data_IF_405035608179
#
_entry.id   IF_405035608179
#
_cell.length_a   1.000
_cell.length_b   1.000
_cell.length_c   1.000
_cell.angle_alpha   90.00
_cell.angle_beta   90.00
_cell.angle_gamma   90.00
#
_symmetry.space_group_name_H-M   'P 1'
#
loop_
_entity.id
_entity.type
_entity.pdbx_description
1 polymer ?
#
# COMPACT_ATOMS: atom_id res chain seq x y z
N UNK A 1 -10.63 -3.39 0.09
CA UNK A 1 -11.50 -3.39 1.74
C UNK A 1 -10.92 -4.56 2.72
N UNK A 2 -11.42 -4.59 4.00
CA UNK A 2 -10.88 -5.21 5.27
C UNK A 2 -11.79 -6.11 5.16
N UNK A 3 -11.44 -7.61 4.95
CA UNK A 3 -11.91 -8.75 5.25
C UNK A 3 -12.80 -8.74 6.77
N UNK A 4 -13.52 -9.61 6.77
CA UNK A 4 -14.37 -9.85 7.91
C UNK A 4 -13.60 -10.43 9.27
N UNK A 5 -12.68 -11.51 8.79
CA UNK A 5 -11.16 -12.05 9.67
C UNK A 5 -10.70 -10.68 10.10
N UNK A 6 -10.26 -9.93 9.73
CA UNK A 6 -9.42 -8.62 9.86
C UNK A 6 -10.10 -8.02 10.84
N UNK A 7 -11.44 -7.20 10.41
CA UNK A 7 -12.54 -6.73 11.19
C UNK A 7 -12.92 -6.96 12.74
N UNK A 8 -12.66 -8.39 12.80
CA UNK A 8 -13.21 -9.31 14.03
C UNK A 8 -11.84 -8.95 14.84
N UNK A 9 -10.53 -9.14 14.22
CA UNK A 9 -9.29 -8.93 15.12
C UNK A 9 -9.11 -7.17 15.49
N UNK A 10 -9.30 -6.62 14.57
CA UNK A 10 -8.79 -5.04 15.03
C UNK A 10 -9.99 -4.56 16.30
N UNK A 11 -11.28 -5.09 16.12
CA UNK A 11 -12.37 -4.95 17.20
C UNK A 11 -11.36 -5.69 18.77
N UNK A 12 -11.34 -6.98 18.61
CA UNK A 12 -11.14 -7.90 19.82
C UNK A 12 -9.82 -6.57 20.19
N UNK A 13 -8.97 -5.97 19.28
CA UNK A 13 -7.77 -5.67 20.33
C UNK A 13 -8.25 -4.17 20.50
N UNK A 14 -9.48 -3.44 19.79
CA UNK A 14 -9.38 -2.13 20.64
C UNK A 14 -10.41 -1.86 21.31
N UNK A 15 -10.95 -2.54 21.14
CA UNK A 15 -12.89 -2.16 21.51
C UNK A 15 -12.86 -3.87 22.78
N UNK A 16 -13.26 -2.55 23.92
CA UNK A 16 -13.57 -3.15 25.62
C UNK A 16 -14.88 -2.97 25.64
N UNK A 17 -16.05 -3.63 25.67
CA UNK A 17 -17.37 -3.53 26.06
C UNK A 17 -18.08 -2.16 25.49
N UNK A 18 -17.49 -1.97 24.16
CA UNK A 18 -18.11 -0.19 24.17
C UNK A 18 -16.63 1.00 24.34
N UNK A 19 -15.73 0.52 24.99
CA UNK A 19 -14.32 1.42 25.70
C UNK A 19 -13.44 1.06 24.19
N UNK A 20 -12.64 2.37 23.74
CA UNK A 20 -11.49 1.99 22.99
C UNK A 20 -10.62 2.84 23.86
N UNK A 21 -9.57 1.83 24.21
CA UNK A 21 -8.40 1.44 25.07
C UNK A 21 -9.02 2.75 26.49
N UNK A 22 -8.04 3.84 26.88
CA UNK A 22 -8.38 4.52 27.89
C UNK A 22 -9.08 5.95 27.56
N UNK A 23 -9.55 6.02 26.38
CA UNK A 23 -9.98 7.12 25.57
C UNK A 23 -11.44 7.30 26.62
N UNK A 24 -11.61 8.90 26.64
CA UNK A 24 -13.04 9.57 27.03
C UNK A 24 -13.27 10.00 25.63
N UNK A 25 -14.36 10.39 25.88
CA UNK A 25 -15.12 10.96 24.63
C UNK A 25 -14.72 11.86 23.65
N UNK A 26 -14.25 13.01 24.50
CA UNK A 26 -13.29 13.99 23.69
C UNK A 26 -12.07 13.65 23.22
N UNK A 27 -11.08 13.19 24.35
CA UNK A 27 -9.91 12.29 23.94
C UNK A 27 -10.06 11.59 22.59
N UNK A 28 -10.77 10.93 22.32
CA UNK A 28 -11.02 9.58 20.97
C UNK A 28 -11.49 10.95 19.85
N UNK A 29 -12.32 11.36 19.49
CA UNK A 29 -12.68 12.81 19.08
C UNK A 29 -11.39 13.33 18.77
N UNK A 30 -10.89 14.16 19.43
CA UNK A 30 -8.75 14.62 19.54
C UNK A 30 -8.63 13.44 18.65
N UNK A 31 -8.05 12.21 18.73
CA UNK A 31 -6.84 11.38 18.85
C UNK A 31 -7.74 11.52 16.75
N UNK A 32 -8.61 10.99 16.76
CA UNK A 32 -9.10 10.34 15.31
C UNK A 32 -8.86 11.59 14.36
N UNK A 33 -9.24 13.03 14.90
CA UNK A 33 -8.97 14.17 13.95
C UNK A 33 -7.93 14.07 13.82
N UNK A 34 -6.50 14.02 14.52
CA UNK A 34 -5.65 14.57 14.51
C UNK A 34 -5.01 13.51 13.58
N UNK A 35 -5.47 12.00 13.44
CA UNK A 35 -5.13 10.79 12.87
C UNK A 35 -5.23 11.05 11.19
N UNK A 36 -6.49 10.91 11.25
CA UNK A 36 -6.98 11.05 9.76
C UNK A 36 -7.75 12.41 9.44
N UNK A 37 -7.85 13.32 10.15
CA UNK A 37 -8.52 14.63 9.96
C UNK A 37 -10.23 14.06 10.17
N UNK A 38 -10.23 13.18 10.70
CA UNK A 38 -12.26 12.71 10.95
C UNK A 38 -12.41 12.27 12.49
N UNK A 39 -13.39 13.54 13.32
CA UNK A 39 -14.04 12.82 14.44
C UNK A 39 -15.18 11.83 13.86
N UNK A 40 -14.30 10.50 14.22
CA UNK A 40 -15.39 8.84 14.03
C UNK A 40 -16.55 8.88 14.85
N UNK A 41 -16.26 9.48 15.59
CA UNK A 41 -17.52 9.64 17.12
C UNK A 41 -18.26 10.58 16.31
N UNK A 42 -18.32 11.92 16.26
CA UNK A 42 -19.62 12.59 15.31
C UNK A 42 -20.09 12.14 14.30
N UNK A 43 -19.09 11.75 13.01
CA UNK A 43 -19.74 11.23 11.44
C UNK A 43 -20.69 9.71 12.18
N UNK A 44 -20.41 9.04 13.11
CA UNK A 44 -21.54 8.10 13.41
C UNK A 44 -22.56 8.29 14.48
N UNK A 45 -21.93 9.39 15.31
CA UNK A 45 -22.90 9.15 16.21
C UNK A 45 -23.75 8.12 17.54
N UNK A 46 -22.41 7.10 17.37
CA UNK A 46 -22.78 6.32 17.87
C UNK A 46 -21.27 5.91 19.39
N UNK A 47 -21.47 5.14 20.66
CA UNK A 47 -20.22 4.77 21.59
C UNK A 47 -18.86 5.09 20.74
N UNK A 48 -17.95 4.98 21.06
CA UNK A 48 -16.33 4.98 20.45
C UNK A 48 -16.44 3.94 19.76
N UNK A 49 -16.36 2.86 20.67
CA UNK A 49 -15.77 1.23 20.27
C UNK A 49 -17.03 1.08 19.28
N UNK A 50 -18.40 0.99 18.88
CA UNK A 50 -19.29 0.99 17.68
C UNK A 50 -18.44 2.27 16.82
N UNK A 51 -18.62 2.97 17.11
CA UNK A 51 -18.39 4.27 16.00
C UNK A 51 -16.99 3.48 15.20
N UNK A 52 -15.79 3.21 16.02
CA UNK A 52 -14.44 2.53 15.48
C UNK A 52 -14.37 1.11 14.45
N UNK A 53 -15.56 0.58 14.80
CA UNK A 53 -16.09 -0.88 14.02
C UNK A 53 -17.07 -0.39 12.88
N UNK A 54 -17.69 0.66 13.15
CA UNK A 54 -18.36 1.18 11.81
C UNK A 54 -17.27 1.73 10.81
N UNK A 55 -16.38 2.66 11.57
CA UNK A 55 -15.60 3.10 10.34
C UNK A 55 -14.43 2.20 9.97
N UNK A 56 -14.11 1.12 10.20
CA UNK A 56 -13.53 -0.26 9.76
C UNK A 56 -14.31 -0.79 8.68
N UNK A 57 -15.74 -0.69 8.79
CA UNK A 57 -16.85 -1.36 8.20
C UNK A 57 -17.01 -0.72 6.86
N UNK A 58 -17.01 0.55 7.01
CA UNK A 58 -17.43 1.41 6.01
C UNK A 58 -16.85 1.38 4.23
N UNK A 59 -17.19 0.92 4.02
CA UNK A 59 -16.80 1.06 2.41
C UNK A 59 -16.79 2.43 1.42
N UNK A 60 -17.20 3.33 1.92
CA UNK A 60 -17.17 4.70 1.67
C UNK A 60 -15.68 4.93 2.02
N UNK A 61 -14.82 4.88 3.18
CA UNK A 61 -13.84 5.31 3.74
C UNK A 61 -12.55 4.52 2.90
N UNK A 62 -11.65 5.33 2.21
CA UNK A 62 -10.52 4.33 1.61
C UNK A 62 -9.61 3.46 2.71
N UNK A 63 -8.87 2.41 2.19
CA UNK A 63 -8.13 1.71 2.67
C UNK A 63 -7.22 2.29 3.21
N UNK A 64 -6.46 3.19 2.83
CA UNK A 64 -5.10 3.74 3.29
C UNK A 64 -5.68 4.42 4.60
N UNK A 65 -6.20 5.60 4.52
CA UNK A 65 -7.15 6.19 5.71
C UNK A 65 -7.49 5.14 7.02
N UNK A 66 -8.04 3.90 6.78
CA UNK A 66 -8.13 3.22 7.79
C UNK A 66 -7.28 2.60 8.47
N UNK A 67 -5.87 1.58 7.36
CA UNK A 67 -4.71 1.59 7.92
C UNK A 67 -3.75 2.56 8.28
N UNK A 68 -4.03 3.76 8.12
CA UNK A 68 -3.35 5.03 8.84
C UNK A 68 -3.75 5.02 10.29
N UNK A 69 -5.13 5.17 10.57
CA UNK A 69 -5.85 5.40 11.81
C UNK A 69 -5.26 3.75 12.88
N UNK A 70 -5.57 2.54 12.09
CA UNK A 70 -4.51 1.43 12.52
C UNK A 70 -3.58 1.39 13.30
N UNK A 71 -2.19 2.24 12.34
CA UNK A 71 -1.18 2.14 12.31
C UNK A 71 -1.10 3.44 14.17
N UNK A 72 -1.70 4.65 13.70
CA UNK A 72 -1.95 5.12 15.28
C UNK A 72 -2.47 4.57 16.56
N UNK A 73 -3.49 4.24 16.19
CA UNK A 73 -3.98 3.03 17.16
C UNK A 73 -2.67 2.26 17.54
N UNK A 74 -1.90 1.19 16.91
CA UNK A 74 -1.26 0.43 17.75
C UNK A 74 0.16 1.29 18.47
N UNK A 75 -0.13 2.42 17.48
CA UNK A 75 1.30 2.99 18.64
C UNK A 75 0.74 3.79 19.97
N UNK A 76 -0.10 3.86 19.91
CA UNK A 76 -1.19 4.56 21.36
C UNK A 76 -1.45 3.23 22.32
N UNK A 77 -1.44 2.11 21.70
CA UNK A 77 -1.65 0.72 22.41
C UNK A 77 -0.39 0.56 22.96
N UNK A 78 0.79 0.71 22.58
CA UNK A 78 2.60 0.52 23.66
C UNK A 78 2.32 1.58 24.34
N UNK A 79 1.97 2.69 24.38
CA UNK A 79 1.80 4.14 25.71
C UNK A 79 0.53 3.53 26.85
N UNK A 80 -0.40 3.12 26.20
CA UNK A 80 -1.74 2.28 26.98
C UNK A 80 -0.98 1.15 27.93
N UNK A 81 -0.48 -0.01 27.22
CA UNK A 81 0.09 -1.21 27.81
C UNK A 81 1.07 -1.13 29.53
N UNK A 82 2.24 0.45 29.07
CA UNK A 82 2.40 0.71 29.76
C UNK A 82 1.93 1.34 30.83
N UNK A 83 1.36 2.40 30.98
CA UNK A 83 1.23 3.20 31.73
C UNK A 83 -0.21 3.34 32.30
N UNK A 84 -1.32 2.07 31.52
CA UNK A 84 -2.89 2.37 32.37
C UNK A 84 -2.64 1.66 32.92
N UNK A 85 -3.67 1.69 34.68
CA UNK A 85 -3.92 1.26 35.91
C UNK A 85 -4.67 -0.09 35.77
N UNK A 86 -5.75 0.89 34.46
CA UNK A 86 -6.99 -0.19 34.27
C UNK A 86 -6.64 -1.35 33.39
N UNK A 87 -5.63 -1.94 32.33
CA UNK A 87 -5.26 -2.49 31.88
C UNK A 87 -4.21 -3.13 32.61
N UNK A 88 -3.43 -3.07 33.75
CA UNK A 88 -2.71 -3.66 34.68
C UNK A 88 -3.86 -4.54 35.66
N UNK A 89 -4.62 -3.94 36.29
CA UNK A 89 -6.06 -4.73 37.13
C UNK A 89 -6.64 -6.09 36.07
N UNK A 90 -6.78 -5.34 34.79
CA UNK A 90 -7.62 -6.48 33.98
C UNK A 90 -6.47 -7.52 33.80
N UNK A 91 -5.10 -7.19 33.56
CA UNK A 91 -4.60 -8.40 33.53
C UNK A 91 -4.33 -9.30 34.67
N UNK A 92 -4.14 -8.57 35.78
CA UNK A 92 -4.29 -9.46 37.33
C UNK A 92 -5.48 -10.39 37.77
N UNK A 93 -6.78 -9.88 36.99
CA UNK A 93 -7.88 -10.34 37.37
C UNK A 93 -8.05 -11.39 35.62
N UNK A 94 -7.36 -11.20 34.65
CA UNK A 94 -7.49 -12.39 33.68
C UNK A 94 -5.92 -12.51 32.93
N UNK A 95 -5.19 -13.78 34.11
CA UNK A 95 -3.73 -13.81 33.28
C UNK A 95 -3.61 -14.21 32.35
N UNK A 96 -4.72 -14.33 31.43
CA UNK A 96 -4.53 -14.88 30.41
C UNK A 96 -4.15 -13.66 28.82
N UNK A 97 -5.08 -12.58 29.31
CA UNK A 97 -5.60 -11.52 28.89
C UNK A 97 -4.28 -11.26 28.28
N UNK A 98 -2.64 -10.54 28.76
CA UNK A 98 -1.49 -10.46 28.03
C UNK A 98 -1.24 -11.10 26.70
N UNK A 99 -1.31 -12.33 27.19
CA UNK A 99 -0.98 -13.34 25.88
C UNK A 99 -2.19 -13.40 24.47
N UNK A 100 -3.60 -13.03 24.76
CA UNK A 100 -3.98 -12.94 23.88
C UNK A 100 -4.04 -11.88 23.27
N UNK A 101 -3.75 -10.59 24.00
CA UNK A 101 -3.70 -8.90 23.26
C UNK A 101 -2.58 -9.09 22.33
N UNK A 102 -1.04 -10.03 22.96
CA UNK A 102 -0.55 -9.85 22.16
C UNK A 102 -0.21 -10.00 20.44
N UNK A 103 -1.29 -11.80 20.80
CA UNK A 103 -1.78 -11.91 19.81
C UNK A 103 -2.42 -11.50 18.68
N UNK A 104 -3.68 -10.37 18.86
CA UNK A 104 -4.32 -10.06 18.48
C UNK A 104 -3.83 -8.70 17.88
N UNK A 105 -2.67 -8.24 18.51
CA UNK A 105 -1.47 -7.06 18.19
C UNK A 105 -0.65 -7.56 17.05
N UNK A 106 -0.47 -8.91 16.73
CA UNK A 106 0.67 -9.49 15.46
C UNK A 106 -0.41 -9.53 14.62
N UNK A 107 -2.10 -10.31 14.81
CA UNK A 107 -2.89 -9.83 13.96
C UNK A 107 -3.05 -8.80 13.20
N UNK A 108 -3.32 -7.53 13.56
CA UNK A 108 -3.08 -6.24 13.56
C UNK A 108 -1.85 -5.85 12.41
N UNK A 109 -0.89 -6.29 13.44
CA UNK A 109 0.66 -5.82 12.17
C UNK A 109 0.67 -6.93 11.24
N UNK A 110 0.23 -7.77 11.39
CA UNK A 110 -0.20 -8.68 9.44
C UNK A 110 -1.19 -7.86 8.98
N UNK A 111 -2.16 -7.41 9.34
CA UNK A 111 -2.76 -6.61 8.50
C UNK A 111 -2.43 -4.92 8.02
N UNK A 112 -1.92 -4.69 9.22
CA UNK A 112 -0.84 -3.53 8.51
C UNK A 112 -0.21 -4.28 7.19
N UNK A 113 1.00 -5.11 7.79
CA UNK A 113 1.88 -5.72 6.53
C UNK A 113 0.98 -5.22 5.00
N UNK A 114 0.60 -6.40 5.53
CA UNK A 114 -0.73 -6.68 4.52
C UNK A 114 -1.06 -5.70 3.74
N UNK A 115 -2.07 -4.29 3.91
CA UNK A 115 -2.51 -3.36 3.21
C UNK A 115 -1.56 -2.37 3.47
N UNK A 116 0.08 -1.70 3.77
CA UNK A 116 0.84 -0.89 3.96
C UNK A 116 1.82 -1.57 2.60
N UNK A 117 1.69 -2.81 2.41
CA UNK A 117 2.32 -3.21 0.90
C UNK A 117 1.00 -2.57 -0.30
N UNK A 118 -0.57 -2.42 0.02
CA UNK A 118 -1.11 -1.25 -0.64
C UNK A 118 -0.51 -0.36 -1.25
N UNK A 119 -0.14 0.44 -0.14
CA UNK A 119 0.65 1.95 -0.38
C UNK A 119 1.64 2.20 -1.11
N UNK A 120 2.72 0.68 -1.97
CA UNK A 120 3.23 0.68 -3.15
C UNK A 120 1.95 -0.33 -4.28
N UNK A 121 1.40 -0.72 -3.56
CA UNK A 121 0.23 -1.47 -4.38
C UNK A 121 -0.01 -0.15 -5.71
N UNK A 122 0.31 0.22 -6.75
CA UNK A 122 -0.43 0.54 -7.58
C UNK A 122 -1.74 0.40 -7.87
N UNK A 123 -2.69 1.52 -7.72
CA UNK A 123 -4.04 1.63 -7.75
C UNK A 123 -4.38 0.99 -9.48
N UNK A 124 -4.66 -0.44 -9.41
CA UNK A 124 -5.06 -1.15 -10.66
C UNK A 124 -6.18 -0.33 -11.30
N UNK A 125 -7.18 -0.01 -10.46
CA UNK A 125 -8.94 -0.22 -10.96
C UNK A 125 -8.50 1.43 -12.14
N UNK A 126 -7.32 2.21 -12.25
CA UNK A 126 -7.52 3.57 -13.52
C UNK A 126 -6.40 2.62 -14.66
N UNK A 127 -5.71 1.15 -14.79
CA UNK A 127 -4.84 1.09 -15.41
C UNK A 127 -6.04 0.55 -16.51
N UNK A 128 -6.15 1.24 -17.66
CA UNK A 128 -6.80 0.22 -19.25
C UNK A 128 -5.66 -0.55 -19.72
N UNK A 129 -4.59 -0.40 -20.04
CA UNK A 129 -4.29 -1.52 -20.51
C UNK A 129 -4.32 -2.67 -19.78
N UNK A 130 -4.92 -3.86 -20.30
CA UNK A 130 -5.41 -5.59 -19.72
C UNK A 130 -4.28 -5.72 -19.39
N UNK A 131 -3.06 -6.02 -20.01
CA UNK A 131 -1.98 -7.36 -19.85
C UNK A 131 -0.63 -6.32 -18.64
N UNK A 132 -1.20 -4.95 -19.19
CA UNK A 132 -0.23 -4.25 -17.59
C UNK A 132 -0.37 -4.58 -16.19
N UNK A 133 -2.13 -4.50 -16.19
CA UNK A 133 -2.98 -4.72 -15.26
C UNK A 133 -2.61 -6.21 -14.30
N UNK A 134 -3.09 -6.99 -15.19
CA UNK A 134 -3.03 -8.55 -14.74
C UNK A 134 -1.36 -8.63 -14.44
N UNK A 135 -0.51 -8.01 -15.02
CA UNK A 135 1.07 -8.27 -14.51
C UNK A 135 1.04 -7.92 -13.24
N UNK A 136 0.83 -6.58 -12.98
CA UNK A 136 0.81 -6.02 -11.31
C UNK A 136 0.33 -6.39 -11.08
N UNK A 137 -1.34 -7.14 -10.81
CA UNK A 137 -2.12 -7.63 -9.72
C UNK A 137 -1.32 -9.19 -9.32
N UNK A 138 -0.61 -9.87 -10.40
CA UNK A 138 -0.33 -11.03 -10.13
C UNK A 138 1.15 -10.90 -9.35
N UNK A 139 1.81 -9.97 -9.44
CA UNK A 139 3.26 -9.46 -8.96
C UNK A 139 2.45 -9.31 -7.49
N UNK A 140 1.30 -8.29 -7.23
CA UNK A 140 1.29 -8.08 -6.19
C UNK A 140 0.40 -9.39 -5.30
N UNK A 141 -0.14 -10.44 -5.85
CA UNK A 141 -0.55 -11.83 -5.03
C UNK A 141 0.37 -12.57 -4.73
N UNK A 142 1.53 -12.29 -5.68
CA UNK A 142 2.61 -13.04 -5.70
C UNK A 142 3.86 -12.80 -4.66
N UNK A 143 3.70 -11.59 -3.85
CA UNK A 143 4.70 -11.15 -3.47
C UNK A 143 5.01 -11.65 -1.43
N UNK A 144 3.45 -12.14 -1.17
CA UNK A 144 3.82 -12.97 0.32
C UNK A 144 3.82 -14.28 0.01
N UNK A 145 3.51 -14.47 -1.04
CA UNK A 145 3.87 -16.25 -1.72
C UNK A 145 5.21 -16.83 -1.89
N UNK A 146 5.98 -15.78 -3.12
CA UNK A 146 6.73 -16.06 -3.39
C UNK A 146 7.39 -14.66 -4.12
N UNK A 147 8.25 -14.34 -3.65
CA UNK A 147 8.88 -13.01 -3.96
C UNK A 147 9.78 -13.08 -5.09
N UNK A 148 10.62 -14.66 -5.78
CA UNK A 148 11.15 -14.54 -7.21
C UNK A 148 9.94 -14.30 -7.87
N UNK A 149 9.13 -15.01 -8.02
CA UNK A 149 7.44 -14.89 -9.03
C UNK A 149 7.71 -13.79 -8.91
N UNK A 150 6.80 -12.71 -8.01
CA UNK A 150 6.54 -11.61 -7.66
C UNK A 150 7.48 -10.61 -8.42
N UNK A 151 8.90 -10.86 -8.47
CA UNK A 151 9.70 -9.77 -8.86
C UNK A 151 9.58 -10.26 -10.22
N UNK A 152 9.46 -11.33 -10.82
CA UNK A 152 9.51 -11.86 -12.12
C UNK A 152 8.23 -10.82 -13.20
N UNK A 153 7.18 -10.74 -12.39
CA UNK A 153 5.94 -10.57 -12.33
C UNK A 153 5.50 -8.64 -12.63
N UNK A 154 6.48 -8.31 -11.65
CA UNK A 154 6.81 -6.57 -11.61
C UNK A 154 7.62 -6.60 -12.97
N UNK A 155 8.68 -7.27 -13.17
CA UNK A 155 9.24 -7.14 -14.17
C UNK A 155 8.70 -7.30 -15.34
N UNK A 156 8.19 -8.07 -15.63
CA UNK A 156 7.41 -8.37 -16.93
C UNK A 156 6.21 -7.40 -16.72
N UNK A 157 6.01 -6.13 -15.72
CA UNK A 157 5.05 -5.54 -16.04
C UNK A 157 5.51 -3.63 -16.61
N UNK A 158 7.02 -3.63 -15.96
CA UNK A 158 8.08 -2.84 -16.44
C UNK A 158 8.08 -2.93 -17.84
N UNK A 159 8.41 -4.02 -18.70
CA UNK A 159 8.53 -4.34 -19.63
C UNK A 159 6.89 -3.61 -20.44
N UNK A 160 6.21 -4.30 -20.12
CA UNK A 160 4.68 -3.90 -20.70
C UNK A 160 4.70 -2.50 -20.85
N UNK A 161 4.93 -1.73 -19.66
CA UNK A 161 4.86 -0.21 -19.84
C UNK A 161 5.91 0.87 -20.36
N UNK A 162 6.94 0.24 -21.17
CA UNK A 162 7.82 0.46 -21.81
C UNK A 162 7.26 0.11 -23.27
N UNK A 163 6.49 -0.47 -23.60
CA UNK A 163 5.53 -0.60 -25.04
C UNK A 163 4.50 0.17 -24.61
N UNK A 164 4.16 1.15 -24.10
CA UNK A 164 2.80 1.81 -23.88
C UNK A 164 2.44 2.89 -24.66
N UNK A 165 3.19 3.07 -25.50
CA UNK A 165 2.84 4.00 -27.17
C UNK A 165 3.09 3.15 -28.30
N UNK A 166 2.93 1.86 -28.15
CA UNK A 166 3.66 1.51 -29.22
C UNK A 166 2.21 1.23 -30.57
N UNK A 167 1.38 1.08 -29.45
CA UNK A 167 -0.22 1.12 -30.59
C UNK A 167 -0.27 2.27 -31.23
N UNK A 168 0.55 3.38 -31.01
CA UNK A 168 0.79 4.61 -31.72
C UNK A 168 1.65 4.48 -32.81
N UNK A 169 2.38 3.14 -33.10
CA UNK A 169 3.19 3.13 -34.43
C UNK A 169 4.71 3.51 -33.69
N UNK A 170 4.89 3.92 -32.48
CA UNK A 170 5.67 4.44 -31.23
C UNK A 170 6.99 3.42 -31.22
N UNK A 171 8.05 3.09 -31.55
CA UNK A 171 9.09 2.12 -31.05
C UNK A 171 9.67 1.81 -29.50
N UNK A 172 9.94 0.81 -29.32
CA UNK A 172 9.89 1.21 -27.58
C UNK A 172 10.79 1.94 -27.42
N UNK A 173 11.80 2.56 -27.55
CA UNK A 173 12.99 3.61 -27.51
C UNK A 173 12.15 4.78 -27.22
N UNK A 174 10.97 5.05 -28.31
CA UNK A 174 10.41 6.63 -28.16
C UNK A 174 9.38 6.37 -27.57
N UNK A 175 8.87 5.30 -27.23
CA UNK A 175 7.79 5.35 -26.25
C UNK A 175 8.11 5.47 -24.53
N UNK A 176 9.51 4.99 -24.45
CA UNK A 176 9.91 5.44 -22.97
C UNK A 176 10.15 6.67 -23.06
N UNK A 177 10.98 7.47 -23.96
CA UNK A 177 11.16 8.83 -23.86
C UNK A 177 9.73 9.18 -23.57
N UNK A 178 8.77 9.32 -24.10
CA UNK A 178 7.60 9.84 -23.97
C UNK A 178 7.35 10.21 -22.89
N UNK A 179 7.57 8.49 -22.22
CA UNK A 179 6.69 8.48 -20.66
C UNK A 179 7.78 8.71 -19.73
N UNK A 180 9.38 9.44 -20.02
CA UNK A 180 10.05 9.83 -19.50
C UNK A 180 9.75 11.73 -19.35
N UNK A 181 9.68 12.05 -20.73
CA UNK A 181 9.24 13.39 -20.97
C UNK A 181 8.02 13.97 -19.48
N UNK A 182 7.26 12.73 -19.69
CA UNK A 182 5.38 12.83 -19.46
C UNK A 182 5.88 13.58 -17.55
N UNK A 183 6.33 12.26 -17.22
CA UNK A 183 6.65 11.92 -15.58
C UNK A 183 7.98 13.12 -14.95
N UNK A 184 8.89 13.77 -16.11
CA UNK A 184 9.63 15.28 -15.43
C UNK A 184 9.16 16.17 -15.94
N UNK A 185 7.87 16.45 -16.38
CA UNK A 185 7.03 17.67 -16.42
C UNK A 185 8.13 19.06 -17.08
N UNK A 186 8.72 18.51 -18.03
CA UNK A 186 10.13 19.06 -18.80
C UNK A 186 10.88 19.86 -17.83
N UNK A 187 11.27 18.87 -16.86
CA UNK A 187 12.49 19.07 -16.33
C UNK A 187 13.70 18.40 -16.32
N UNK A 188 14.96 19.01 -16.91
CA UNK A 188 15.92 18.17 -17.46
C UNK A 188 16.21 17.15 -16.41
N UNK A 189 16.68 17.89 -14.64
CA UNK A 189 16.87 17.36 -13.81
C UNK A 189 16.24 15.98 -13.48
N UNK A 190 14.91 15.85 -13.34
CA UNK A 190 13.94 14.24 -13.84
C UNK A 190 13.90 14.00 -14.52
N UNK A 191 14.09 14.54 -16.01
CA UNK A 191 14.46 13.69 -16.97
C UNK A 191 15.84 12.65 -17.26
N UNK A 192 16.56 13.27 -16.77
CA UNK A 192 17.76 12.42 -16.66
C UNK A 192 17.58 11.63 -15.46
N UNK A 193 17.20 12.04 -14.36
CA UNK A 193 16.64 10.56 -12.73
C UNK A 193 16.03 9.78 -13.35
N UNK A 194 15.04 9.80 -14.21
CA UNK A 194 14.32 8.57 -14.69
C UNK A 194 14.47 8.10 -15.67
N UNK A 195 14.88 9.03 -16.59
CA UNK A 195 16.37 7.83 -18.10
C UNK A 195 17.32 7.34 -17.46
N UNK A 196 17.54 7.64 -16.38
CA UNK A 196 19.11 6.48 -15.67
C UNK A 196 18.16 5.26 -14.94
N UNK A 197 16.88 5.78 -13.98
CA UNK A 197 16.16 4.31 -13.34
C UNK A 197 16.22 3.76 -14.42
N UNK A 198 15.11 3.89 -15.56
CA UNK A 198 14.58 3.15 -16.41
C UNK A 198 15.93 2.10 -17.02
N UNK A 199 17.21 2.70 -17.40
CA UNK A 199 18.47 2.08 -18.13
C UNK A 199 18.81 1.34 -17.22
N UNK A 200 19.09 1.55 -15.58
CA UNK A 200 19.69 0.46 -14.70
C UNK A 200 18.60 -0.53 -14.04
N UNK A 201 17.31 -0.55 -14.17
CA UNK A 201 16.57 -1.29 -14.27
C UNK A 201 16.64 -2.23 -15.01
N UNK A 202 16.20 -1.68 -16.54
CA UNK A 202 17.17 -2.41 -17.30
C UNK A 202 17.72 -3.37 -17.38
N UNK A 203 19.16 -3.02 -17.16
CA UNK A 203 20.06 -3.82 -16.98
C UNK A 203 20.49 -4.49 -15.92
N UNK A 204 19.35 -4.40 -14.69
CA UNK A 204 19.28 -5.76 -14.18
C UNK A 204 18.67 -6.60 -14.29
N UNK A 205 17.42 -6.50 -14.67
CA UNK A 205 16.94 -7.38 -15.28
C UNK A 205 17.50 -8.21 -16.22
N UNK A 206 18.17 -7.69 -16.61
CA UNK A 206 19.01 -8.46 -18.47
C UNK A 206 19.87 -9.01 -17.53
N UNK A 207 20.89 -8.69 -16.52
CA UNK A 207 21.69 -8.91 -15.73
C UNK A 207 21.56 -10.66 -14.51
N UNK A 208 20.60 -9.87 -14.11
CA UNK A 208 20.10 -11.29 -13.25
C UNK A 208 18.91 -12.54 -13.74
N UNK A 209 19.14 -13.32 -13.29
CA UNK A 209 17.78 -14.30 -13.28
C UNK A 209 16.46 -14.43 -12.75
N UNK A 210 16.32 -13.32 -13.25
CA UNK A 210 14.65 -12.39 -12.95
C UNK A 210 13.96 -13.54 -13.74
N UNK A 211 13.75 -13.24 -15.45
CA UNK A 211 13.25 -13.93 -16.17
C UNK A 211 13.65 -14.98 -16.83
N UNK A 212 15.02 -15.26 -16.86
CA UNK A 212 15.52 -16.03 -17.64
C UNK A 212 16.61 -17.10 -16.94
N UNK A 213 16.05 -18.19 -16.85
CA UNK A 213 16.87 -19.08 -16.53
C UNK A 213 18.37 -19.69 -17.27
N UNK A 214 18.60 -18.63 -17.81
CA UNK A 214 20.13 -18.88 -18.63
C UNK A 214 21.54 -18.88 -17.48
N UNK A 215 22.54 -19.56 -18.20
CA UNK A 215 23.64 -20.07 -17.04
C UNK A 215 24.55 -18.87 -16.75
N UNK A 216 24.47 -17.87 -17.52
CA UNK A 216 25.54 -16.71 -17.75
C UNK A 216 24.54 -15.84 -16.65
N UNK A 217 23.51 -16.05 -16.48
CA UNK A 217 22.61 -14.44 -15.08
C UNK A 217 22.94 -14.65 -13.92
N UNK A 218 23.69 -13.82 -13.31
CA UNK A 218 23.93 -13.63 -11.78
C UNK A 218 22.20 -14.25 -10.83
N UNK A 219 23.08 -15.15 -9.94
CA UNK A 219 21.24 -15.61 -9.12
C UNK A 219 21.45 -14.59 -8.30
N UNK A 220 20.34 -14.56 -7.88
CA UNK A 220 19.85 -13.17 -6.84
C UNK A 220 19.94 -14.18 -5.18
N UNK A 221 20.84 -14.27 -4.53
CA UNK A 221 20.66 -15.32 -3.41
C UNK A 221 20.11 -15.00 -2.36
N UNK A 222 19.24 -13.61 -1.78
CA UNK A 222 18.57 -13.09 -0.75
C UNK A 222 17.46 -12.44 -1.11
N UNK A 223 16.72 -12.69 -0.57
CA UNK A 223 14.67 -12.09 -0.26
C UNK A 223 14.87 -10.93 -0.13
N UNK A 224 15.82 -10.02 0.39
CA UNK A 224 15.75 -8.93 0.71
C UNK A 224 16.56 -8.16 -0.75
N UNK A 225 16.93 -8.66 -1.63
CA UNK A 225 17.60 -8.60 -2.58
C UNK A 225 16.29 -8.22 -3.84
N UNK A 226 15.22 -9.65 -3.82
CA UNK A 226 13.90 -9.58 -4.56
C UNK A 226 13.23 -8.00 -3.82
N UNK A 227 12.86 -8.20 -2.58
CA UNK A 227 12.15 -7.20 -1.93
C UNK A 227 12.54 -5.79 -2.81
N UNK A 228 13.60 -5.42 -2.55
CA UNK A 228 14.20 -4.35 -3.31
C UNK A 228 14.50 -4.22 -4.69
N UNK A 229 14.56 -4.81 -5.70
CA UNK A 229 14.03 -5.36 -6.98
C UNK A 229 12.73 -4.56 -6.85
N UNK A 230 11.65 -5.93 -6.36
CA UNK A 230 10.32 -5.77 -6.73
C UNK A 230 9.88 -3.84 -6.39
N UNK A 231 10.13 -3.75 -4.89
CA UNK A 231 9.84 -2.35 -4.36
C UNK A 231 10.23 -1.54 -5.60
N UNK A 232 11.06 -1.11 -6.03
CA UNK A 232 12.25 -0.25 -6.88
C UNK A 232 11.33 -0.24 -8.40
N UNK A 233 10.73 -1.47 -8.96
CA UNK A 233 10.37 -1.79 -10.16
C UNK A 233 8.46 -0.80 -9.70
N UNK A 234 8.19 -1.32 -9.43
CA UNK A 234 6.96 -1.13 -8.57
C UNK A 234 6.47 0.65 -8.67
N UNK A 235 7.54 1.05 -7.76
CA UNK A 235 7.65 2.60 -7.75
C UNK A 235 7.86 3.03 -8.77
N UNK A 236 8.65 3.06 -9.49
CA UNK A 236 8.84 3.71 -11.22
C UNK A 236 7.37 3.40 -11.75
N UNK A 237 6.72 2.40 -11.90
CA UNK A 237 5.77 1.77 -12.33
C UNK A 237 4.51 2.68 -11.93
N UNK A 238 4.35 3.02 -10.46
CA UNK A 238 3.19 3.59 -10.28
C UNK A 238 3.42 4.83 -10.13
N UNK A 239 4.60 5.71 -10.23
CA UNK A 239 5.00 7.21 -11.11
C UNK A 239 4.65 7.61 -12.45
N UNK A 240 4.69 6.55 -13.14
CA UNK A 240 4.31 6.84 -14.83
C UNK A 240 3.14 6.71 -14.59
N UNK A 241 2.01 6.09 -14.07
CA UNK A 241 1.03 5.60 -14.34
C UNK A 241 0.06 6.28 -14.00
N UNK A 242 0.58 7.10 -12.71
CA UNK A 242 -0.06 8.74 -12.34
C UNK A 242 -0.35 9.79 -13.00
N UNK A 243 0.90 10.23 -13.93
CA UNK A 243 1.15 10.56 -15.17
C UNK A 243 0.22 10.38 -16.31
N UNK A 244 0.59 8.95 -16.67
CA UNK A 244 -0.38 8.74 -17.83
C UNK A 244 -1.78 8.73 -17.45
N UNK A 245 -2.18 8.32 -16.31
CA UNK A 245 -3.51 8.80 -16.34
C UNK A 245 -4.50 9.91 -16.51
N UNK A 246 -3.59 10.88 -15.68
CA UNK A 246 -3.87 12.62 -15.84
C UNK A 246 -4.23 13.09 -16.99
N UNK A 247 -3.27 12.69 -18.49
CA UNK A 247 -3.82 13.07 -19.58
C UNK A 247 -4.89 12.29 -20.21
N UNK A 248 -5.35 11.78 -19.80
CA UNK A 248 -6.95 10.78 -20.56
C UNK A 248 -7.87 11.57 -19.84
N UNK A 249 -7.29 12.21 -18.41
CA UNK A 249 -8.55 13.18 -18.36
C UNK A 249 -8.93 15.07 -18.26
N UNK A 250 -7.48 15.19 -18.72
CA UNK A 250 -7.73 16.79 -19.45
C UNK A 250 -7.96 16.75 -21.18
N UNK A 251 -7.71 15.44 -21.61
CA UNK A 251 -8.40 15.79 -22.95
C UNK A 251 -9.61 15.91 -23.26
N UNK A 252 -10.65 15.12 -22.41
CA UNK A 252 -11.69 15.59 -22.33
C UNK A 252 -12.53 16.58 -21.70
N UNK A 253 -12.09 17.89 -21.12
CA UNK A 253 -12.84 18.90 -20.86
C UNK A 253 -12.85 19.91 -22.45
N UNK A 254 -14.34 20.06 -22.38
CA UNK A 254 -14.45 20.91 -24.21
C UNK A 254 -13.88 21.94 -23.55
N UNK A 255 -13.42 22.97 -24.10
CA UNK A 255 -13.14 23.96 -24.19
C UNK A 255 -14.37 24.61 -24.81
N UNK A 256 -14.92 25.62 -23.28
CA UNK A 256 -16.13 26.42 -23.47
C UNK A 256 -16.03 27.73 -24.02
N UNK A 257 -16.40 27.90 -25.47
CA UNK A 257 -15.72 29.15 -26.58
C UNK A 257 -16.83 30.29 -25.64
#
# INVERSE_FOLDING_TARGET
DLTATELMYIDRMFNDGGFVLDFSDDSFAEFTLRSIDLDIKAKYGLSKGKSLNRFFSDNSIDIKTKIKLLKDLLEIYEVYKENSPKFRLSCELYPDKPKLMEQYKEKCVEILEKHSGIILATNTKYIKEKGLKELIEEAQEYYKKDKKIATEKVWGALERLKTYYNKDGVDKKKSVEKIIEQISHSNETYYTLFNDEFIKLTNLGNKHRIRHHELDKIEIIDDNYYDYFYNRCLALIDLALKFLSWQQLTVNVPVLE
#
